data_IF_671990581064
#
_entry.id   IF_671990581064
#
_cell.length_a   1.000
_cell.length_b   1.000
_cell.length_c   1.000
_cell.angle_alpha   90.00
_cell.angle_beta   90.00
_cell.angle_gamma   90.00
#
_symmetry.space_group_name_H-M   'P 1'
#
loop_
_entity.id
_entity.type
_entity.pdbx_description
1 polymer ?
#
# COMPACT_ATOMS: atom_id res chain seq x y z
N UNK A 1 15.41 -9.74 -51.79
CA UNK A 1 14.84 -9.29 -50.94
C UNK A 1 14.68 -9.84 -49.84
N UNK A 2 16.02 -8.80 -48.56
CA UNK A 2 15.85 -10.06 -47.54
C UNK A 2 15.42 -8.92 -46.38
N UNK A 3 14.55 -9.75 -45.45
CA UNK A 3 14.11 -9.19 -44.24
C UNK A 3 14.85 -9.39 -43.38
N UNK A 4 15.07 -7.73 -42.87
CA UNK A 4 15.48 -7.93 -41.43
C UNK A 4 14.50 -8.17 -40.24
N UNK A 5 14.78 -9.09 -39.28
CA UNK A 5 14.35 -9.85 -38.45
C UNK A 5 14.65 -8.97 -37.29
N UNK A 6 13.99 -7.83 -36.71
CA UNK A 6 14.59 -6.86 -35.87
C UNK A 6 13.83 -8.16 -34.21
N UNK A 7 15.37 -8.24 -33.74
CA UNK A 7 15.28 -9.14 -32.71
C UNK A 7 14.19 -8.13 -31.40
N UNK A 8 13.49 -8.74 -31.23
CA UNK A 8 12.76 -7.94 -29.99
C UNK A 8 13.72 -8.87 -28.84
N UNK A 9 14.18 -7.80 -28.08
CA UNK A 9 15.20 -8.24 -26.82
C UNK A 9 14.39 -8.74 -25.87
N UNK A 10 13.76 -9.86 -25.21
CA UNK A 10 13.06 -10.14 -24.34
C UNK A 10 13.62 -9.10 -23.35
N UNK A 11 13.07 -8.83 -22.33
CA UNK A 11 12.54 -8.10 -21.16
C UNK A 11 13.08 -9.50 -19.73
N UNK A 12 14.22 -10.17 -19.88
CA UNK A 12 14.10 -11.53 -19.23
C UNK A 12 15.55 -11.25 -18.51
N UNK A 13 16.26 -10.44 -18.35
CA UNK A 13 17.35 -9.97 -17.66
C UNK A 13 17.16 -9.44 -16.90
N UNK A 14 17.42 -9.87 -15.47
CA UNK A 14 17.30 -8.85 -13.85
C UNK A 14 18.19 -7.49 -14.49
N UNK A 15 16.72 -6.61 -14.33
CA UNK A 15 17.01 -5.40 -13.89
C UNK A 15 18.12 -4.81 -12.99
N UNK A 16 18.87 -4.12 -13.73
CA UNK A 16 19.76 -3.60 -12.03
C UNK A 16 19.20 -2.80 -11.39
N UNK A 17 18.92 -2.87 -10.35
CA UNK A 17 18.19 -1.40 -9.99
C UNK A 17 18.95 -1.01 -8.63
N UNK A 18 18.94 0.33 -8.11
CA UNK A 18 19.73 0.88 -7.31
C UNK A 18 18.83 1.71 -6.67
N UNK A 19 18.54 0.93 -5.38
CA UNK A 19 17.85 1.24 -4.07
C UNK A 19 18.48 1.99 -2.89
N UNK A 20 17.80 3.47 -2.98
CA UNK A 20 18.31 4.40 -2.08
C UNK A 20 16.80 4.77 -0.92
N UNK A 21 17.33 5.52 0.21
CA UNK A 21 16.50 6.67 0.97
C UNK A 21 16.69 7.76 0.29
N UNK A 22 15.54 8.60 1.06
CA UNK A 22 15.54 9.59 0.71
C UNK A 22 16.57 10.72 1.72
N UNK A 23 17.02 9.80 2.68
CA UNK A 23 17.54 10.45 3.42
C UNK A 23 19.17 10.40 2.64
N UNK A 24 19.39 9.59 2.16
CA UNK A 24 20.92 8.55 0.73
C UNK A 24 20.14 10.19 -0.15
N UNK A 25 19.29 10.71 -0.58
CA UNK A 25 19.32 11.23 -1.92
C UNK A 25 18.26 12.02 -1.63
N UNK A 26 18.23 13.08 -0.69
CA UNK A 26 16.97 14.28 -0.69
C UNK A 26 16.56 14.69 -1.83
N UNK A 27 17.46 14.69 -2.84
CA UNK A 27 17.19 15.67 -4.21
C UNK A 27 15.88 15.18 -4.49
N UNK A 28 15.81 13.21 -4.82
CA UNK A 28 15.11 12.61 -5.55
C UNK A 28 13.71 12.47 -4.67
N UNK A 29 13.33 13.60 -3.81
CA UNK A 29 12.07 13.47 -3.17
C UNK A 29 10.83 14.41 -4.09
N UNK A 30 10.39 15.26 -4.57
CA UNK A 30 9.91 15.88 -5.79
C UNK A 30 9.57 14.56 -6.64
N UNK A 31 10.67 13.76 -7.60
CA UNK A 31 10.75 12.85 -8.53
C UNK A 31 10.20 11.91 -8.18
N UNK A 32 10.08 11.19 -6.64
CA UNK A 32 9.56 10.12 -5.94
C UNK A 32 8.18 10.21 -5.68
N UNK A 33 7.91 11.50 -5.02
CA UNK A 33 6.33 12.03 -4.88
C UNK A 33 5.53 12.11 -6.28
N UNK A 34 5.49 12.50 -7.71
CA UNK A 34 5.56 12.64 -8.53
C UNK A 34 5.66 11.48 -9.76
N UNK A 35 6.14 10.19 -8.80
CA UNK A 35 5.90 9.04 -10.04
C UNK A 35 4.47 8.59 -10.09
N UNK A 36 4.21 7.98 -11.17
CA UNK A 36 2.85 7.86 -11.88
C UNK A 36 2.70 6.56 -10.53
N UNK A 37 1.16 6.53 -10.20
CA UNK A 37 0.68 5.50 -9.75
C UNK A 37 -0.66 5.09 -10.77
N UNK A 38 -0.96 3.51 -9.88
CA UNK A 38 -2.28 2.86 -10.31
C UNK A 38 -2.79 2.87 -9.30
N UNK A 39 -3.39 3.37 -8.46
CA UNK A 39 -4.50 3.52 -7.56
C UNK A 39 -6.01 3.78 -8.25
N UNK A 40 -6.57 3.71 -7.35
CA UNK A 40 -8.13 4.48 -8.30
C UNK A 40 -8.33 5.65 -7.37
N UNK A 41 -9.00 6.37 -8.33
CA UNK A 41 -8.86 8.39 -7.76
C UNK A 41 -9.08 8.24 -6.47
N UNK A 42 -10.74 7.83 -6.12
CA UNK A 42 -11.00 7.41 -4.78
C UNK A 42 -10.04 7.31 -3.98
N UNK A 43 -9.40 6.20 -3.84
CA UNK A 43 -8.42 5.99 -2.80
C UNK A 43 -7.53 6.81 -2.63
N UNK A 44 -7.36 8.17 -3.24
CA UNK A 44 -5.86 9.13 -2.90
C UNK A 44 -6.57 10.09 -1.86
N UNK A 45 -8.03 10.02 -2.18
CA UNK A 45 -9.09 10.81 -1.51
C UNK A 45 -9.24 10.29 0.12
N UNK A 46 -8.62 9.76 0.39
CA UNK A 46 -8.74 9.58 2.05
C UNK A 46 -8.13 10.63 2.99
N UNK A 47 -8.72 10.89 3.59
CA UNK A 47 -8.35 12.41 4.39
C UNK A 47 -6.91 12.17 5.59
N UNK A 48 -6.71 11.12 5.89
CA UNK A 48 -5.91 10.55 6.77
C UNK A 48 -4.55 10.67 5.89
N UNK A 49 -5.04 9.88 4.60
CA UNK A 49 -3.51 10.41 3.77
C UNK A 49 -3.55 11.30 3.17
N UNK A 50 -4.29 12.34 3.04
CA UNK A 50 -3.79 12.80 2.35
C UNK A 50 -3.18 14.14 3.56
N UNK A 51 -3.23 13.84 4.70
CA UNK A 51 -3.25 14.64 6.10
C UNK A 51 -1.73 14.53 6.39
N UNK A 52 -1.08 12.81 6.22
CA UNK A 52 -0.18 12.22 6.39
C UNK A 52 1.23 11.85 5.41
N UNK A 53 0.77 11.28 4.55
CA UNK A 53 1.52 10.45 3.11
C UNK A 53 2.60 11.77 2.64
N UNK A 54 2.66 12.82 2.62
CA UNK A 54 3.78 14.00 2.15
C UNK A 54 4.77 13.97 3.18
N UNK A 55 4.07 14.14 4.65
CA UNK A 55 5.21 14.61 5.74
C UNK A 55 5.90 12.92 5.86
N UNK A 56 5.78 11.80 5.49
CA UNK A 56 6.10 10.71 5.79
C UNK A 56 7.52 11.50 5.04
N UNK A 57 7.89 11.85 3.57
CA UNK A 57 8.75 12.10 2.79
C UNK A 57 9.46 13.23 3.23
N UNK A 58 9.29 13.85 4.13
CA UNK A 58 9.48 15.33 5.01
C UNK A 58 9.72 14.56 6.23
N UNK A 59 9.35 14.23 7.17
CA UNK A 59 9.98 13.70 8.47
C UNK A 59 10.30 12.57 8.91
N UNK A 60 10.10 11.74 7.93
CA UNK A 60 10.58 10.36 8.13
C UNK A 60 11.46 9.87 6.36
N UNK A 61 12.57 10.56 5.92
CA UNK A 61 12.51 10.56 5.01
C UNK A 61 13.70 8.89 4.62
N UNK A 62 13.87 8.50 6.25
CA UNK A 62 15.23 7.09 6.28
C UNK A 62 13.92 5.84 6.07
N UNK A 63 12.37 6.44 6.22
CA UNK A 63 11.80 5.13 5.95
C UNK A 63 11.07 5.02 4.49
N UNK A 64 11.45 5.93 3.61
CA UNK A 64 11.12 6.48 2.08
C UNK A 64 12.34 5.55 1.26
N UNK A 65 11.75 4.76 0.60
CA UNK A 65 13.04 3.91 -0.44
C UNK A 65 12.07 4.27 -1.72
N UNK A 66 13.11 4.16 -2.41
CA UNK A 66 13.17 4.34 -4.22
C UNK A 66 13.90 3.27 -4.53
N UNK A 67 13.62 2.89 -6.27
CA UNK A 67 14.55 2.22 -6.77
C UNK A 67 14.67 2.53 -8.22
N UNK A 68 15.96 3.15 -8.89
CA UNK A 68 16.01 3.50 -9.94
C UNK A 68 16.74 2.44 -10.44
N UNK A 69 16.63 2.27 -12.45
CA UNK A 69 16.79 1.68 -13.22
C UNK A 69 18.19 1.85 -14.19
N UNK A 70 19.03 1.29 -14.63
CA UNK A 70 19.62 1.42 -15.36
C UNK A 70 20.29 2.71 -15.87
N UNK A 71 18.54 3.63 -16.40
CA UNK A 71 18.81 5.01 -16.99
C UNK A 71 18.67 6.30 -16.00
N UNK A 72 18.57 6.03 -14.80
CA UNK A 72 18.63 6.50 -13.28
C UNK A 72 16.49 7.31 -13.53
N UNK A 73 15.75 6.04 -14.30
CA UNK A 73 14.65 6.50 -14.11
C UNK A 73 14.16 5.79 -12.86
N UNK A 74 13.46 6.45 -11.72
CA UNK A 74 12.10 5.98 -10.24
C UNK A 74 11.13 5.08 -11.18
N UNK A 75 11.72 3.63 -10.87
CA UNK A 75 10.37 2.57 -11.31
C UNK A 75 9.85 1.97 -10.35
N UNK A 76 10.03 2.35 -8.78
CA UNK A 76 9.37 2.08 -7.69
C UNK A 76 9.87 3.27 -6.52
N UNK A 77 8.52 3.22 -5.49
CA UNK A 77 9.31 3.71 -4.39
C UNK A 77 8.32 3.01 -3.42
N UNK A 78 8.48 2.70 -2.01
CA UNK A 78 7.71 2.35 -1.09
C UNK A 78 8.11 3.33 0.14
N UNK A 79 6.99 3.29 0.85
CA UNK A 79 6.95 4.30 2.80
C UNK A 79 6.49 3.03 3.40
N UNK A 80 7.65 3.47 4.64
CA UNK A 80 6.70 2.99 5.77
C UNK A 80 6.82 3.84 7.09
N UNK A 81 6.49 3.82 7.88
CA UNK A 81 6.59 4.54 9.21
C UNK A 81 7.26 3.25 10.42
N UNK A 82 7.78 3.85 11.24
CA UNK A 82 7.84 3.50 12.60
C UNK A 82 6.85 3.88 13.64
N UNK A 83 6.15 3.37 14.75
CA UNK A 83 5.46 3.24 15.91
C UNK A 83 5.43 2.42 16.93
N UNK A 84 5.09 3.16 18.10
CA UNK A 84 4.96 2.39 19.00
C UNK A 84 3.89 1.49 19.71
N UNK A 85 3.62 0.09 18.99
CA UNK A 85 2.72 -0.89 18.90
C UNK A 85 2.70 -1.15 20.27
N UNK A 86 3.39 -1.25 21.13
CA UNK A 86 3.49 -2.17 22.50
C UNK A 86 3.41 -0.79 23.46
N UNK A 87 2.90 0.09 22.86
CA UNK A 87 2.44 1.44 23.76
C UNK A 87 1.31 1.07 25.00
N UNK A 88 1.37 1.76 26.32
CA UNK A 88 0.27 1.39 27.33
C UNK A 88 -1.02 1.09 26.62
N UNK A 89 -1.80 1.92 25.93
CA UNK A 89 -2.83 2.05 25.67
C UNK A 89 -3.04 1.23 24.18
N UNK A 90 -1.82 0.17 24.02
CA UNK A 90 -1.87 -0.30 22.70
C UNK A 90 -1.41 -2.13 22.84
N UNK A 91 -1.63 -2.68 21.91
CA UNK A 91 -0.58 -3.69 22.09
C UNK A 91 -1.09 -5.29 20.78
N UNK A 92 -1.80 -4.86 20.05
CA UNK A 92 -2.85 -5.54 19.76
C UNK A 92 -2.59 -4.16 17.69
N UNK A 93 -2.14 -5.26 16.43
CA UNK A 93 -2.41 -4.56 15.62
C UNK A 93 -4.26 -3.54 15.30
N UNK A 94 -4.18 -2.35 15.14
CA UNK A 94 -5.55 -2.05 15.03
C UNK A 94 -6.38 -2.20 14.16
N UNK A 95 -8.00 -2.00 14.40
CA UNK A 95 -8.71 -2.58 13.58
C UNK A 95 -9.14 -1.53 12.27
N UNK A 96 -8.65 -0.70 12.50
CA UNK A 96 -8.45 0.65 11.42
C UNK A 96 -7.16 0.71 10.69
N UNK A 97 -6.08 -0.27 10.66
CA UNK A 97 -5.06 -0.63 9.85
C UNK A 97 -4.59 0.76 9.35
N UNK A 98 -4.16 0.80 7.97
CA UNK A 98 -3.70 1.56 7.42
C UNK A 98 -3.26 3.33 7.88
N UNK A 99 -4.89 3.93 8.62
CA UNK A 99 -5.34 4.94 8.83
C UNK A 99 -4.73 5.27 10.20
N UNK A 100 -5.28 4.31 11.34
CA UNK A 100 -4.54 4.10 12.79
C UNK A 100 -3.13 4.32 12.79
N UNK A 101 -2.40 3.87 12.07
CA UNK A 101 -0.93 3.30 12.04
C UNK A 101 -0.09 4.84 11.54
N UNK A 102 -1.03 5.45 10.49
CA UNK A 102 -0.29 6.89 10.35
C UNK A 102 -0.75 7.86 11.22
N UNK A 103 -2.10 7.90 11.95
CA UNK A 103 -2.05 8.88 12.77
C UNK A 103 -1.27 8.54 14.21
N UNK A 104 -1.01 6.61 14.42
CA UNK A 104 -0.15 6.98 15.77
C UNK A 104 1.63 7.20 15.60
N UNK A 105 1.88 6.70 14.48
CA UNK A 105 3.49 6.81 13.80
C UNK A 105 3.67 8.66 14.47
N UNK A 106 2.74 9.55 13.66
CA UNK A 106 2.91 11.14 13.90
C UNK A 106 2.58 11.35 15.35
N UNK A 107 1.59 10.87 15.45
CA UNK A 107 1.34 11.07 16.85
C UNK A 107 2.89 10.76 18.18
N UNK A 108 3.21 9.62 17.90
CA UNK A 108 4.11 9.29 18.47
C UNK A 108 5.90 10.06 18.40
N UNK A 109 6.09 10.11 16.89
CA UNK A 109 6.72 11.31 16.91
C UNK A 109 6.83 12.69 17.01
N UNK A 110 5.81 13.43 17.27
CA UNK A 110 5.39 14.28 17.87
C UNK A 110 5.38 14.26 19.31
N UNK A 111 5.45 13.29 20.20
CA UNK A 111 5.26 13.10 21.47
C UNK A 111 6.82 12.67 22.06
N UNK A 112 7.29 12.07 20.90
CA UNK A 112 8.77 11.98 21.44
C UNK A 112 9.12 10.37 21.71
N UNK A 113 7.81 9.56 21.21
CA UNK A 113 7.65 8.49 21.54
C UNK A 113 8.31 7.46 21.32
N UNK A 114 9.11 5.99 21.69
CA UNK A 114 10.35 5.42 21.23
C UNK A 114 9.65 4.51 20.37
N UNK A 115 9.75 4.47 18.94
CA UNK A 115 9.07 3.44 17.84
C UNK A 115 9.52 1.70 18.43
N UNK A 116 9.24 0.61 18.54
CA UNK A 116 9.22 -0.62 18.30
C UNK A 116 8.85 -1.52 17.67
N UNK A 117 8.30 -0.94 15.94
CA UNK A 117 7.66 -1.53 15.62
C UNK A 117 7.41 -0.59 14.17
N UNK A 118 7.77 -0.86 12.30
CA UNK A 118 7.52 -0.80 11.55
C UNK A 118 6.26 -1.16 10.46
N UNK A 119 5.22 0.05 10.29
CA UNK A 119 4.24 -0.56 9.30
C UNK A 119 4.87 0.04 7.55
N UNK A 120 4.77 -1.07 6.89
CA UNK A 120 4.63 -0.84 5.89
C UNK A 120 3.81 0.00 5.16
N UNK A 121 3.70 1.07 4.39
CA UNK A 121 2.38 1.97 3.95
C UNK A 121 2.31 1.75 2.91
N UNK A 122 2.81 1.52 1.84
CA UNK A 122 2.92 1.60 0.02
C UNK A 122 4.26 1.09 -0.27
N UNK A 123 3.74 0.40 -1.17
CA UNK A 123 4.98 -0.02 -2.79
C UNK A 123 4.16 0.21 -3.79
N UNK A 124 4.75 1.54 -4.63
CA UNK A 124 4.09 1.77 -5.69
C UNK A 124 5.34 1.37 -6.91
N UNK A 125 5.17 0.80 -7.89
CA UNK A 125 5.48 0.38 -9.04
C UNK A 125 5.21 1.05 -10.71
N UNK A 126 6.12 1.59 -10.90
CA UNK A 126 5.43 2.60 -12.43
C UNK A 126 4.95 1.57 -13.17
N UNK A 127 3.87 1.45 -13.89
CA UNK A 127 2.77 0.60 -14.35
C UNK A 127 3.46 0.65 -15.81
N UNK A 128 4.51 1.13 -16.31
CA UNK A 128 5.15 0.41 -17.44
C UNK A 128 6.55 -0.83 -17.08
N UNK A 129 6.79 -0.56 -15.63
CA UNK A 129 7.89 -1.79 -14.93
C UNK A 129 7.07 -2.72 -14.43
N UNK A 130 5.48 -2.83 -13.96
CA UNK A 130 5.26 -4.19 -13.38
C UNK A 130 5.21 -5.60 -14.54
N UNK A 131 5.15 -6.53 -13.37
CA UNK A 131 5.14 -7.80 -13.76
C UNK A 131 6.89 -8.37 -13.65
N UNK A 132 7.65 -7.23 -13.22
CA UNK A 132 9.08 -7.54 -13.11
C UNK A 132 9.89 -8.39 -11.41
N UNK A 133 8.92 -8.09 -10.78
CA UNK A 133 9.34 -8.32 -9.37
C UNK A 133 9.35 -7.53 -8.51
N UNK A 134 9.85 -5.78 -8.86
CA UNK A 134 9.93 -4.84 -7.99
C UNK A 134 9.28 -4.89 -6.68
N UNK A 135 7.91 -5.20 -6.70
CA UNK A 135 7.21 -5.00 -5.53
C UNK A 135 7.68 -6.17 -4.17
N UNK A 136 8.60 -7.07 -4.63
CA UNK A 136 8.89 -8.10 -3.67
C UNK A 136 10.16 -7.20 -3.74
N UNK A 137 11.16 -6.79 -4.07
CA UNK A 137 12.59 -6.31 -3.93
C UNK A 137 12.11 -5.32 -3.25
N UNK A 138 11.41 -4.00 -3.37
CA UNK A 138 11.38 -2.76 -2.44
C UNK A 138 10.32 -3.46 -0.96
N UNK A 139 9.28 -4.36 -0.90
CA UNK A 139 9.28 -5.38 0.16
C UNK A 139 10.32 -6.06 0.89
N UNK A 140 11.51 -6.28 0.17
CA UNK A 140 12.71 -6.68 0.99
C UNK A 140 13.60 -5.49 1.47
N UNK A 141 13.43 -4.77 0.47
CA UNK A 141 14.28 -3.43 1.13
C UNK A 141 13.83 -2.73 2.37
N UNK A 142 12.52 -2.63 2.22
CA UNK A 142 11.74 -2.34 3.11
C UNK A 142 12.08 -2.97 4.74
N UNK A 143 12.22 -3.87 4.86
CA UNK A 143 12.70 -5.16 5.75
C UNK A 143 14.03 -5.21 6.18
N UNK A 144 14.63 -4.90 5.49
CA UNK A 144 16.47 -4.99 5.36
C UNK A 144 16.68 -3.31 6.31
N UNK A 145 15.83 -2.31 5.56
CA UNK A 145 15.99 -0.71 6.39
C UNK A 145 15.35 -1.07 7.47
N UNK A 146 14.12 -1.65 8.19
CA UNK A 146 13.79 -2.01 9.31
C UNK A 146 14.32 -2.80 10.02
N UNK A 147 15.56 -3.58 9.93
CA UNK A 147 16.26 -4.52 10.64
C UNK A 147 17.67 -3.28 11.01
N UNK A 148 18.22 -2.59 9.45
CA UNK A 148 19.13 -1.76 10.22
C UNK A 148 18.84 -0.48 10.82
N UNK A 149 17.77 -0.39 11.22
CA UNK A 149 16.99 0.64 12.17
C UNK A 149 16.62 -0.24 13.65
N UNK A 150 17.44 -1.51 13.65
CA UNK A 150 17.15 -1.88 14.64
C UNK A 150 15.62 -2.35 15.54
N UNK A 151 14.86 -2.58 14.49
CA UNK A 151 13.85 -3.42 14.64
C UNK A 151 13.42 -4.93 14.13
N UNK A 152 12.31 -5.59 15.24
CA UNK A 152 12.45 -6.65 14.81
C UNK A 152 11.14 -7.64 14.05
N UNK A 153 10.57 -6.49 13.79
CA UNK A 153 9.68 -7.03 12.82
C UNK A 153 8.92 -5.78 12.17
N UNK A 154 8.17 -6.28 10.97
CA UNK A 154 7.63 -5.18 10.17
C UNK A 154 6.42 -5.50 10.08
N UNK A 155 4.92 -4.81 10.14
CA UNK A 155 3.69 -5.06 9.77
C UNK A 155 3.01 -4.41 8.36
N UNK A 156 2.01 -5.21 7.84
CA UNK A 156 1.25 -4.21 6.50
C UNK A 156 0.20 -4.58 7.22
N UNK A 157 -0.70 -3.59 6.67
CA UNK A 157 -2.25 -3.24 6.37
C UNK A 157 -2.28 -3.52 4.63
N UNK A 158 -2.02 -4.73 4.64
CA UNK A 158 -1.97 -5.06 3.11
C UNK A 158 -3.58 -5.11 2.47
N UNK A 159 -3.57 -4.26 1.36
CA UNK A 159 -4.69 -3.96 0.23
C UNK A 159 -4.62 -5.20 -0.83
N UNK A 160 -5.53 -6.33 -0.51
CA UNK A 160 -5.27 -7.54 -1.67
C UNK A 160 -5.37 -6.87 -2.76
N UNK A 161 -4.68 -7.10 -3.80
CA UNK A 161 -4.48 -6.92 -5.25
C UNK A 161 -5.57 -7.71 -5.84
N UNK A 162 -6.12 -8.53 -5.61
CA UNK A 162 -7.43 -9.19 -6.80
C UNK A 162 -8.54 -8.94 -5.97
N UNK A 163 -8.90 -8.71 -4.52
CA UNK A 163 -10.08 -8.47 -3.83
C UNK A 163 -11.57 -7.86 -4.39
N UNK A 164 -11.11 -7.01 -5.30
CA UNK A 164 -11.84 -5.45 -6.24
C UNK A 164 -12.74 -6.89 -7.34
N UNK A 165 -12.24 -7.58 -7.90
CA UNK A 165 -12.86 -9.00 -8.23
C UNK A 165 -13.95 -9.60 -7.80
N UNK A 166 -14.02 -9.46 -6.37
CA UNK A 166 -15.09 -10.39 -5.64
C UNK A 166 -15.38 -9.27 -4.45
N UNK A 167 -15.88 -8.29 -4.83
CA UNK A 167 -16.30 -7.06 -3.75
C UNK A 167 -17.28 -7.61 -2.65
N UNK A 168 -18.18 -8.64 -2.79
CA UNK A 168 -19.24 -9.13 -2.20
C UNK A 168 -18.63 -10.69 -1.11
N UNK A 169 -17.81 -10.86 -1.28
CA UNK A 169 -16.78 -11.79 -0.33
C UNK A 169 -16.54 -11.00 0.60
N UNK A 170 -16.30 -11.85 1.72
CA UNK A 170 -16.21 -11.28 3.12
C UNK A 170 -14.75 -11.54 3.06
N UNK A 171 -13.92 -10.23 3.77
CA UNK A 171 -12.79 -10.42 2.97
C UNK A 171 -12.01 -11.28 4.68
N UNK A 172 -12.65 -11.48 5.51
CA UNK A 172 -12.19 -12.91 6.42
C UNK A 172 -12.13 -14.27 5.93
N UNK A 173 -13.28 -14.66 5.00
CA UNK A 173 -12.78 -15.55 4.01
C UNK A 173 -11.59 -15.65 3.12
N UNK A 174 -12.21 -14.20 2.31
CA UNK A 174 -11.20 -13.92 1.42
C UNK A 174 -9.43 -14.02 1.71
N UNK A 175 -9.28 -13.51 2.45
CA UNK A 175 -7.82 -13.67 3.41
C UNK A 175 -7.45 -15.03 3.62
N UNK A 176 -8.08 -15.66 4.06
CA UNK A 176 -7.89 -17.13 4.12
C UNK A 176 -7.71 -17.91 2.74
N UNK A 177 -8.38 -17.69 2.05
CA UNK A 177 -8.06 -18.55 0.65
C UNK A 177 -6.39 -19.16 0.13
N UNK A 178 -6.48 -20.65 0.48
CA UNK A 178 -5.06 -20.64 -0.61
C UNK A 178 -5.66 -21.48 -1.75
N UNK A 179 -4.27 -21.55 -2.22
CA UNK A 179 -3.82 -22.46 -3.98
C UNK A 179 -3.80 -23.98 -3.84
N UNK A 180 -3.33 -24.58 -4.15
CA UNK A 180 -3.37 -25.97 -4.23
C UNK A 180 -1.92 -26.10 -3.38
N UNK A 181 -1.20 -25.57 -4.00
CA UNK A 181 0.20 -25.25 -3.36
C UNK A 181 0.27 -24.55 -1.97
N UNK A 182 -0.60 -24.65 -1.13
CA UNK A 182 -0.90 -23.94 -0.16
C UNK A 182 -0.67 -22.63 0.13
N UNK A 183 -0.25 -21.71 -0.70
CA UNK A 183 -0.04 -20.21 -1.13
C UNK A 183 -1.11 -19.35 -0.96
N UNK A 184 -1.13 -17.98 -0.56
CA UNK A 184 -2.82 -17.08 -0.52
C UNK A 184 -2.84 -17.00 -2.22
N UNK A 185 -4.15 -17.17 -2.28
CA UNK A 185 -4.89 -16.63 -3.19
C UNK A 185 -4.88 -15.39 -4.04
N UNK A 186 -4.86 -14.38 -3.19
CA UNK A 186 -4.28 -12.93 -3.57
C UNK A 186 -2.99 -13.17 -4.02
N UNK A 187 -2.60 -12.41 -5.05
CA UNK A 187 -1.43 -12.34 -5.50
C UNK A 187 -0.30 -11.84 -4.95
N UNK A 188 -1.13 -10.37 -4.32
CA UNK A 188 -0.41 -9.88 -3.39
C UNK A 188 0.29 -10.45 -1.90
N UNK A 189 -0.82 -10.83 -1.18
CA UNK A 189 -0.85 -11.83 -0.01
C UNK A 189 0.87 -12.64 0.06
N UNK A 190 0.56 -13.56 -1.26
CA UNK A 190 1.02 -14.49 -1.49
C UNK A 190 2.65 -14.01 -1.88
N UNK A 191 2.86 -12.86 -2.09
CA UNK A 191 4.30 -11.92 -2.23
C UNK A 191 4.79 -11.68 -0.76
N UNK A 192 4.19 -11.29 -0.15
CA UNK A 192 4.09 -11.42 1.42
C UNK A 192 4.34 -12.54 1.82
N UNK A 193 3.77 -13.93 2.02
CA UNK A 193 3.95 -14.81 2.76
C UNK A 193 5.42 -15.67 1.83
N UNK A 194 5.89 -15.51 0.62
CA UNK A 194 7.10 -15.65 0.14
C UNK A 194 8.44 -15.16 0.72
N UNK A 195 7.77 -13.73 0.99
CA UNK A 195 9.05 -13.36 1.74
C UNK A 195 8.98 -13.60 2.96
N UNK A 196 8.47 -14.45 3.99
CA UNK A 196 8.30 -14.89 5.08
C UNK A 196 7.22 -14.56 6.42
N UNK A 197 6.61 -13.63 5.27
CA UNK A 197 5.35 -13.15 6.46
C UNK A 197 4.29 -14.35 6.70
N UNK A 198 3.55 -14.06 7.68
CA UNK A 198 2.16 -14.51 8.36
C UNK A 198 0.51 -13.60 7.96
N UNK A 199 0.15 -14.31 7.60
CA UNK A 199 -1.39 -13.66 7.95
C UNK A 199 -1.84 -13.56 9.22
N UNK A 200 -1.76 -12.32 9.64
CA UNK A 200 -2.22 -12.26 11.27
C UNK A 200 -3.30 -12.09 11.70
N UNK A 201 -4.28 -10.97 10.80
CA UNK A 201 -5.45 -11.08 11.33
C UNK A 201 -6.17 -9.78 10.07
N UNK A 202 -7.54 -9.52 9.98
CA UNK A 202 -7.83 -9.09 9.14
C UNK A 202 -8.19 -7.42 10.13
N UNK A 203 -8.27 -6.13 9.36
CA UNK A 203 -8.17 -4.94 9.24
C UNK A 203 -9.63 -4.27 9.01
N UNK A 204 -10.87 -4.23 9.40
CA UNK A 204 -12.02 -4.41 8.79
C UNK A 204 -12.41 -2.81 8.17
N UNK A 205 -11.53 -2.15 8.94
CA UNK A 205 -12.22 -0.03 9.03
C UNK A 205 -10.80 0.50 8.21
N UNK A 206 -9.37 -0.47 7.86
CA UNK A 206 -8.49 0.07 7.73
C UNK A 206 -8.49 1.50 6.56
N UNK A 207 -9.37 1.64 5.94
CA UNK A 207 -9.49 3.38 5.28
C UNK A 207 -10.25 2.97 5.39
N UNK A 208 -10.68 4.50 5.56
CA UNK A 208 -11.98 5.02 5.24
C UNK A 208 -12.19 6.70 4.42
N UNK A 209 -12.78 6.31 3.10
CA UNK A 209 -13.24 7.28 2.28
C UNK A 209 -14.35 7.95 2.58
N UNK A 210 -14.65 9.39 2.66
CA UNK A 210 -15.92 9.75 2.82
C UNK A 210 -15.74 11.13 1.52
N UNK A 211 -17.43 11.46 1.12
CA UNK A 211 -17.49 12.08 0.26
C UNK A 211 -18.90 12.48 0.10
N UNK A 212 -18.99 13.95 -0.54
CA UNK A 212 -20.16 14.21 -1.48
C UNK A 212 -20.78 13.45 -2.46
N UNK A 213 -21.90 13.23 -2.87
CA UNK A 213 -22.30 12.75 -4.15
C UNK A 213 -21.85 13.42 -5.70
N UNK A 214 -21.55 14.98 -5.33
CA UNK A 214 -20.63 15.21 -6.26
C UNK A 214 -18.80 15.08 -6.25
N UNK A 215 -18.44 14.64 -5.19
CA UNK A 215 -17.67 13.92 -5.54
C UNK A 215 -17.10 13.12 -6.04
N UNK A 216 -17.75 11.71 -5.21
CA UNK A 216 -17.99 10.43 -5.95
C UNK A 216 -18.82 10.13 -7.13
N UNK A 217 -19.16 11.01 -7.97
CA UNK A 217 -19.33 11.10 -9.11
C UNK A 217 -18.21 11.35 -10.16
N UNK A 218 -17.23 12.60 -9.42
CA UNK A 218 -16.29 13.19 -10.19
C UNK A 218 -14.97 11.69 -10.26
N UNK A 219 -15.37 11.47 -8.93
CA UNK A 219 -13.95 10.19 -8.62
C UNK A 219 -13.96 9.05 -9.06
N UNK A 220 -15.47 8.40 -10.03
CA UNK A 220 -15.87 7.31 -10.25
C UNK A 220 -16.73 6.94 -11.63
N UNK A 221 -16.87 8.37 -12.13
CA UNK A 221 -17.77 8.73 -13.27
C UNK A 221 -18.99 7.38 -13.23
N UNK A 222 -19.68 7.17 -11.70
CA UNK A 222 -20.67 6.55 -11.70
C UNK A 222 -21.70 7.43 -11.04
N UNK A 223 -23.19 7.21 -11.00
CA UNK A 223 -24.16 8.73 -10.78
C UNK A 223 -24.44 8.34 -9.58
N UNK A 224 -24.46 7.64 -8.93
CA UNK A 224 -24.42 7.74 -6.98
C UNK A 224 -26.03 8.63 -6.32
N UNK A 225 -26.97 8.15 -6.96
CA UNK A 225 -28.46 8.68 -7.04
C UNK A 225 -29.32 7.69 -6.26
N UNK A 226 -28.86 6.48 -6.34
CA UNK A 226 -29.99 5.50 -5.14
C UNK A 226 -29.17 5.20 -3.89
N UNK A 227 -29.78 5.17 -2.94
CA UNK A 227 -29.45 4.76 -1.66
C UNK A 227 -29.19 3.41 -1.73
N UNK A 228 -28.19 2.99 -1.15
CA UNK A 228 -27.26 1.53 -1.04
C UNK A 228 -26.14 1.63 -1.23
N UNK A 229 -25.55 0.21 -1.50
CA UNK A 229 -24.49 -0.61 -2.18
C UNK A 229 -23.89 0.06 -3.72
N UNK A 230 -23.08 0.40 -3.74
CA UNK A 230 -22.17 1.12 -5.10
C UNK A 230 -21.49 0.22 -5.58
N UNK A 231 -21.22 -0.89 -6.53
CA UNK A 231 -19.94 -1.17 -6.86
C UNK A 231 -18.89 0.11 -7.53
N UNK A 232 -18.02 -0.06 -6.94
CA UNK A 232 -17.04 0.80 -7.89
C UNK A 232 -15.69 0.08 -8.26
N UNK A 233 -15.51 0.70 -9.41
CA UNK A 233 -14.38 0.01 -10.28
C UNK A 233 -13.01 0.10 -9.04
N UNK A 234 -12.67 -1.39 -9.01
CA UNK A 234 -11.13 -1.31 -8.16
C UNK A 234 -11.25 -1.31 -6.32
N UNK A 235 -12.63 -0.80 -5.86
CA UNK A 235 -13.35 -1.44 -4.62
C UNK A 235 -13.22 -2.85 -4.25
N UNK A 236 -12.63 -2.68 -2.86
CA UNK A 236 -12.37 -3.96 -2.62
C UNK A 236 -13.89 -4.61 -1.87
N UNK A 237 -14.82 -3.47 -1.15
CA UNK A 237 -16.24 -3.95 -1.21
C UNK A 237 -16.93 -2.60 -1.64
N UNK A 238 -18.08 -2.81 -1.09
CA UNK A 238 -19.10 -1.63 -2.31
C UNK A 238 -18.93 -0.44 -1.48
N UNK A 239 -19.64 0.45 -1.75
CA UNK A 239 -19.78 2.20 -1.24
C UNK A 239 -21.11 1.95 -0.98
N UNK A 240 -21.02 2.37 0.46
CA UNK A 240 -22.53 2.92 0.67
C UNK A 240 -22.76 4.56 0.53
N UNK A 241 -23.88 4.32 -0.55
CA UNK A 241 -24.46 5.71 -1.14
C UNK A 241 -25.76 6.20 0.02
N UNK A 242 -25.68 7.10 0.78
CA UNK A 242 -26.52 8.05 1.48
C UNK A 242 -27.21 8.79 0.95
N UNK A 243 -28.17 9.01 -0.45
CA UNK A 243 -28.29 10.47 -1.31
C UNK A 243 -29.21 11.73 -0.38
N UNK A 244 -29.89 11.03 0.31
CA UNK A 244 -30.86 12.15 1.65
C UNK A 244 -29.61 12.81 3.00
N UNK A 245 -28.37 12.14 2.52
CA UNK A 245 -27.45 13.04 3.71
C UNK A 245 -26.53 13.41 2.59
N UNK A 246 -26.55 13.41 1.35
CA UNK A 246 -25.82 13.94 0.21
C UNK A 246 -24.58 13.20 0.21
N UNK A 247 -24.32 12.62 1.06
CA UNK A 247 -22.79 11.79 1.08
C UNK A 247 -22.88 10.09 0.49
N UNK A 248 -21.69 9.66 0.24
CA UNK A 248 -21.49 8.48 0.38
C UNK A 248 -20.23 7.96 1.07
N UNK A 249 -19.70 6.95 1.75
CA UNK A 249 -18.65 6.10 2.20
C UNK A 249 -17.73 5.05 2.29
N UNK A 250 -16.67 4.63 1.89
CA UNK A 250 -16.22 3.83 1.40
C UNK A 250 -15.75 3.23 2.95
N UNK A 251 -15.46 2.18 3.09
CA UNK A 251 -15.16 1.33 4.31
C UNK A 251 -13.77 0.32 3.89
N UNK A 252 -12.93 0.57 3.54
CA UNK A 252 -11.62 -0.26 3.17
C UNK A 252 -11.13 -1.53 4.00
N UNK A 253 -11.46 -2.78 3.85
CA UNK A 253 -10.93 -3.50 4.77
C UNK A 253 -9.66 -3.97 4.12
N UNK A 254 -8.40 -4.62 5.19
CA UNK A 254 -6.95 -4.82 4.93
C UNK A 254 -6.58 -6.05 5.99
N UNK A 255 -5.66 -6.45 5.41
CA UNK A 255 -5.23 -7.86 6.02
C UNK A 255 -4.00 -7.69 6.47
N UNK A 256 -4.13 -7.86 8.06
CA UNK A 256 -2.74 -7.77 8.61
C UNK A 256 -1.52 -8.83 8.16
N UNK A 257 -0.24 -8.50 7.88
CA UNK A 257 0.47 -8.94 7.07
C UNK A 257 2.09 -9.04 8.29
N UNK A 258 2.38 -9.48 9.06
CA UNK A 258 3.68 -9.46 10.15
C UNK A 258 4.98 -10.37 9.30
N UNK A 259 6.01 -10.34 9.35
CA UNK A 259 6.94 -10.51 9.23
C UNK A 259 8.06 -10.23 9.82
N UNK A 260 8.48 -11.36 10.71
CA UNK A 260 9.89 -11.05 11.78
C UNK A 260 11.37 -10.81 10.46
N UNK A 261 11.78 -9.78 11.27
CA UNK A 261 13.31 -9.77 10.75
C UNK A 261 14.51 -10.65 11.02
#
# INVERSE_FOLDING_TARGET
MRFHGGRTRAYGDRMELRIASLTERPEMRERVLGMANSWPEFVTEDLVGNAHYARISAELPEYVLFAEDERGEIVAHAHSVPFALHAEDRGELPARGWDEVLVWAFSDLRRGVRPDTVSAISVVVDPRAQGHGLSARMLSAMRDNARAHGFSEVVAPVRPSAKHLEPHTPIEEYAHRVRPDGLPHDPWLRVHVRAGAAVHAVAPASMTVSGSLAQWRRWTGLPFDTRGDVEVPGALVPVRCEPERGCAVYVEPNVWMRHAL
#
